data_IF_493065251605
#
_entry.id   IF_493065251605
#
_cell.length_a   1.000
_cell.length_b   1.000
_cell.length_c   1.000
_cell.angle_alpha   90.00
_cell.angle_beta   90.00
_cell.angle_gamma   90.00
#
_symmetry.space_group_name_H-M   'P 1'
#
loop_
_entity.id
_entity.type
_entity.pdbx_description
1 polymer ?
#
# COMPACT_ATOMS: atom_id res chain seq x y z
N UNK A 1 -33.54 8.60 47.23
CA UNK A 1 -32.85 8.88 45.87
C UNK A 1 -32.11 10.11 46.38
N UNK A 2 -30.68 10.58 45.77
CA UNK A 2 -30.13 11.51 45.85
C UNK A 2 -30.28 12.43 45.37
N UNK A 3 -31.07 13.13 45.34
CA UNK A 3 -30.69 14.40 43.79
C UNK A 3 -29.47 15.05 43.94
N UNK A 4 -28.40 14.73 43.03
CA UNK A 4 -27.33 16.05 43.24
C UNK A 4 -27.73 16.50 42.62
N UNK A 5 -28.01 17.83 42.85
CA UNK A 5 -28.38 19.36 42.08
C UNK A 5 -26.92 19.83 42.14
N UNK A 6 -26.62 19.20 40.35
CA UNK A 6 -25.44 20.33 39.97
C UNK A 6 -25.45 21.32 39.76
N UNK A 7 -24.57 22.19 40.44
CA UNK A 7 -24.59 23.50 40.04
C UNK A 7 -24.24 23.36 38.00
N UNK A 8 -25.40 24.56 37.51
CA UNK A 8 -25.15 24.67 36.16
C UNK A 8 -24.02 25.05 35.75
N UNK A 9 -23.00 25.73 36.75
CA UNK A 9 -21.46 26.33 36.36
C UNK A 9 -20.86 25.37 36.30
N UNK A 10 -20.61 23.97 37.09
CA UNK A 10 -19.67 23.18 36.78
C UNK A 10 -20.29 21.93 35.88
N UNK A 11 -21.30 21.95 35.68
CA UNK A 11 -21.84 21.51 34.27
C UNK A 11 -21.12 21.82 33.19
N UNK A 12 -21.12 23.38 33.02
CA UNK A 12 -20.46 23.98 32.00
C UNK A 12 -18.93 23.64 32.27
N UNK A 13 -18.35 23.72 32.58
CA UNK A 13 -16.53 23.91 33.23
C UNK A 13 -16.46 22.13 32.51
N UNK A 14 -17.38 21.62 32.68
CA UNK A 14 -16.81 19.82 32.84
C UNK A 14 -17.22 19.44 31.10
N UNK A 15 -18.39 20.03 30.44
CA UNK A 15 -18.28 20.37 29.02
C UNK A 15 -17.06 21.09 27.93
N UNK A 16 -17.20 21.83 28.53
CA UNK A 16 -15.53 22.92 28.40
C UNK A 16 -14.06 21.98 28.12
N UNK A 17 -14.10 21.25 29.47
CA UNK A 17 -13.19 20.68 29.56
C UNK A 17 -13.22 19.06 28.85
N UNK A 18 -14.12 18.43 28.45
CA UNK A 18 -14.62 17.48 27.75
C UNK A 18 -14.03 17.99 25.72
N UNK A 19 -14.92 19.31 25.84
CA UNK A 19 -14.57 19.83 24.25
C UNK A 19 -13.06 19.78 24.10
N UNK A 20 -12.57 20.96 25.16
CA UNK A 20 -11.33 20.48 24.65
C UNK A 20 -10.43 19.58 24.60
N UNK A 21 -10.17 18.46 25.52
CA UNK A 21 -9.69 16.85 25.39
C UNK A 21 -9.93 16.53 23.89
N UNK A 22 -11.31 16.45 23.72
CA UNK A 22 -11.97 15.96 21.65
C UNK A 22 -11.56 16.57 20.77
N UNK A 23 -11.02 17.97 20.86
CA UNK A 23 -10.35 18.50 20.29
C UNK A 23 -8.95 18.27 20.34
N UNK A 24 -8.30 18.08 21.33
CA UNK A 24 -6.32 17.27 21.45
C UNK A 24 -6.75 16.21 20.80
N UNK A 25 -7.53 15.12 21.24
CA UNK A 25 -7.60 13.76 20.64
C UNK A 25 -8.03 13.76 18.89
N UNK A 26 -8.71 14.85 18.66
CA UNK A 26 -8.93 14.82 16.93
C UNK A 26 -7.75 15.57 16.54
N UNK A 27 -7.23 16.26 16.71
CA UNK A 27 -5.86 17.06 16.24
C UNK A 27 -4.76 16.10 16.46
N UNK A 28 -4.62 15.32 17.66
CA UNK A 28 -3.93 14.06 17.62
C UNK A 28 -3.86 12.89 16.39
N UNK A 29 -4.95 12.60 16.34
CA UNK A 29 -5.44 11.63 15.63
C UNK A 29 -5.53 12.16 13.99
N UNK A 30 -5.97 13.26 13.78
CA UNK A 30 -6.05 14.07 12.16
C UNK A 30 -4.60 13.84 11.80
N UNK A 31 -3.42 13.77 12.04
CA UNK A 31 -2.35 13.51 11.62
C UNK A 31 -1.77 11.63 11.45
N UNK A 32 -2.52 11.17 12.33
CA UNK A 32 -2.47 10.06 12.28
C UNK A 32 -3.54 9.04 10.86
N UNK A 33 -3.31 9.23 10.01
CA UNK A 33 -3.18 8.68 8.41
C UNK A 33 -4.08 7.21 9.21
N UNK A 34 -5.44 6.83 9.15
CA UNK A 34 -5.89 5.79 9.72
C UNK A 34 -5.83 4.58 9.06
N UNK A 35 -5.14 4.78 7.80
CA UNK A 35 -3.73 4.24 7.04
C UNK A 35 -2.63 4.79 6.76
N UNK A 36 -1.86 4.39 6.85
CA UNK A 36 -0.26 5.53 6.64
C UNK A 36 0.33 4.31 5.31
N UNK A 37 -0.46 5.40 4.23
CA UNK A 37 0.30 5.88 2.98
C UNK A 37 1.90 4.96 2.84
N UNK A 38 2.35 5.33 3.92
CA UNK A 38 3.97 4.90 4.40
C UNK A 38 4.22 4.00 4.52
N UNK A 39 3.24 2.84 4.04
CA UNK A 39 3.91 1.26 4.48
C UNK A 39 4.57 0.91 3.15
N UNK A 40 4.06 1.28 1.88
CA UNK A 40 4.97 0.51 0.85
C UNK A 40 6.35 0.97 0.74
N UNK A 41 6.98 -0.20 0.91
CA UNK A 41 8.47 0.24 0.42
C UNK A 41 9.40 -0.21 -0.69
N UNK A 42 9.13 0.92 -1.65
CA UNK A 42 9.29 0.64 -3.23
C UNK A 42 10.99 -0.05 -3.38
N UNK A 43 10.92 -0.49 -4.19
CA UNK A 43 12.13 -1.40 -4.01
C UNK A 43 13.04 -1.26 -5.83
N UNK A 44 12.12 -1.08 -6.75
CA UNK A 44 12.62 -0.73 -8.10
C UNK A 44 11.24 -0.15 -8.77
N UNK A 45 11.77 0.75 -9.73
CA UNK A 45 10.53 1.42 -10.64
C UNK A 45 11.23 1.06 -11.87
N UNK A 46 10.65 0.70 -12.79
CA UNK A 46 11.41 0.78 -14.24
C UNK A 46 10.84 1.10 -15.31
N UNK A 47 10.89 2.07 -16.31
CA UNK A 47 10.16 3.08 -17.29
C UNK A 47 10.41 2.00 -18.29
N UNK A 48 9.56 1.53 -19.53
CA UNK A 48 8.82 1.44 -20.56
C UNK A 48 10.16 1.74 -21.55
N UNK A 49 9.94 1.19 -22.50
CA UNK A 49 10.90 1.71 -23.54
C UNK A 49 10.76 3.44 -24.10
N UNK A 50 9.27 3.79 -24.48
CA UNK A 50 8.89 4.66 -24.49
C UNK A 50 8.33 5.73 -23.71
N UNK A 51 8.25 5.33 -22.75
CA UNK A 51 8.61 6.33 -21.31
C UNK A 51 6.72 5.79 -20.79
N UNK A 52 5.95 5.65 -21.38
CA UNK A 52 4.30 5.96 -21.27
C UNK A 52 3.87 4.82 -19.94
N UNK A 53 4.70 3.94 -19.78
CA UNK A 53 4.18 3.37 -18.82
C UNK A 53 5.28 2.83 -18.02
N UNK A 54 4.84 2.42 -16.41
CA UNK A 54 6.06 2.28 -15.71
C UNK A 54 5.89 0.87 -14.76
N UNK A 55 6.33 0.08 -14.58
CA UNK A 55 6.88 -1.06 -13.35
C UNK A 55 7.12 -0.57 -12.24
N UNK A 56 6.57 -1.28 -11.23
CA UNK A 56 7.17 -0.87 -9.51
C UNK A 56 6.79 -2.39 -8.85
N UNK A 57 8.11 -2.49 -8.39
CA UNK A 57 8.41 -3.23 -7.50
C UNK A 57 8.60 -2.84 -6.35
N UNK A 58 7.38 -3.91 -4.98
CA UNK A 58 7.33 -3.20 -3.50
C UNK A 58 7.01 -3.88 -2.58
N UNK A 59 7.35 -3.32 -1.49
CA UNK A 59 6.80 -4.44 -0.45
C UNK A 59 5.49 -3.82 0.33
N UNK A 60 4.72 -4.76 0.61
CA UNK A 60 3.18 -4.30 1.10
C UNK A 60 3.77 -4.00 2.94
N UNK A 61 4.17 -3.54 3.77
CA UNK A 61 4.52 -3.62 4.98
C UNK A 61 2.70 -3.74 6.13
N UNK A 62 1.71 -3.38 5.81
CA UNK A 62 0.44 -3.92 5.97
C UNK A 62 0.31 -4.85 6.98
N UNK A 63 1.04 -6.30 6.26
CA UNK A 63 0.32 -7.16 6.98
C UNK A 63 1.37 -7.92 8.41
N UNK A 64 0.27 -7.53 9.50
CA UNK A 64 1.18 -8.23 10.80
C UNK A 64 1.26 -9.34 10.74
N UNK A 65 1.05 -10.39 9.99
CA UNK A 65 1.02 -11.49 9.96
C UNK A 65 1.30 -12.24 8.68
N UNK A 66 2.00 -11.24 7.66
CA UNK A 66 2.99 -12.10 6.43
C UNK A 66 4.24 -11.37 6.21
N UNK A 67 5.25 -11.82 6.36
CA UNK A 67 6.30 -11.81 6.35
C UNK A 67 6.78 -11.63 4.37
N UNK A 68 7.02 -9.98 4.27
CA UNK A 68 7.36 -9.64 2.85
C UNK A 68 6.69 -10.26 1.81
N UNK A 69 5.69 -9.93 1.07
CA UNK A 69 5.15 -10.12 -0.18
C UNK A 69 6.07 -9.30 -0.81
N UNK A 70 6.02 -9.59 -1.87
CA UNK A 70 6.90 -8.84 -2.97
C UNK A 70 5.55 -8.33 -3.80
N UNK A 71 5.33 -7.52 -4.38
CA UNK A 71 4.37 -6.90 -5.31
C UNK A 71 4.51 -6.29 -6.85
N UNK A 72 3.94 -6.78 -7.98
CA UNK A 72 4.69 -5.79 -8.89
C UNK A 72 3.35 -5.39 -9.52
N UNK A 73 3.60 -3.97 -9.73
CA UNK A 73 2.45 -3.48 -10.43
C UNK A 73 2.52 -2.91 -11.63
N UNK A 74 1.51 -3.05 -12.69
CA UNK A 74 2.24 -1.64 -13.61
C UNK A 74 0.95 -0.71 -13.99
N UNK A 75 1.64 0.98 -13.34
CA UNK A 75 1.10 1.80 -14.32
C UNK A 75 1.66 2.47 -15.56
N UNK A 76 0.50 3.77 -15.67
CA UNK A 76 1.11 4.74 -16.72
C UNK A 76 1.87 5.42 -15.76
N UNK A 77 3.27 6.42 -16.47
CA UNK A 77 3.95 6.94 -16.01
C UNK A 77 3.49 8.45 -15.81
N UNK A 78 2.21 8.83 -15.84
CA UNK A 78 1.78 9.52 -15.26
C UNK A 78 1.15 9.82 -13.88
N UNK A 79 0.95 8.35 -13.72
CA UNK A 79 0.28 8.17 -12.67
C UNK A 79 1.07 8.17 -11.32
N UNK A 80 1.03 9.59 -10.59
CA UNK A 80 1.78 9.49 -9.83
C UNK A 80 1.78 8.67 -8.22
N UNK A 81 0.76 7.54 -8.07
CA UNK A 81 0.91 7.01 -7.06
C UNK A 81 0.40 5.69 -7.26
N UNK A 82 1.15 5.06 -6.66
CA UNK A 82 1.65 3.57 -6.36
C UNK A 82 0.03 2.76 -6.38
N UNK A 83 -0.57 3.19 -5.55
CA UNK A 83 -1.90 2.75 -5.13
C UNK A 83 -3.22 3.16 -6.31
N UNK A 84 -2.35 3.52 -7.00
CA UNK A 84 -3.93 3.62 -8.63
C UNK A 84 -3.31 2.25 -9.05
N UNK A 85 -1.94 1.90 -8.68
CA UNK A 85 -1.56 0.96 -9.92
C UNK A 85 -1.80 -0.22 -9.79
N UNK A 86 -2.08 -1.14 -11.05
CA UNK A 86 -2.75 -2.25 -10.91
C UNK A 86 -1.48 -3.52 -10.54
N UNK A 87 -2.02 -4.19 -9.12
CA UNK A 87 -1.14 -5.15 -9.11
C UNK A 87 -1.46 -6.53 -9.98
N UNK A 88 -0.53 -6.80 -10.94
CA UNK A 88 -0.08 -7.53 -11.65
C UNK A 88 0.48 -9.00 -11.39
N UNK A 89 1.68 -9.20 -9.89
CA UNK A 89 1.85 -9.86 -9.58
C UNK A 89 1.42 -10.29 -8.04
N UNK A 90 1.72 -11.07 -7.23
CA UNK A 90 1.64 -11.03 -5.87
C UNK A 90 2.32 -12.38 -5.30
N UNK A 91 3.12 -12.84 -4.51
CA UNK A 91 3.21 -13.88 -4.13
C UNK A 91 4.44 -13.64 -2.96
N UNK A 92 4.06 -14.40 -1.49
CA UNK A 92 4.65 -14.20 -0.10
C UNK A 92 6.02 -15.15 -0.64
N UNK A 93 7.03 -14.80 0.62
CA UNK A 93 8.41 -15.53 0.63
C UNK A 93 9.15 -15.20 -0.62
N UNK A 94 9.53 -14.53 -1.31
CA UNK A 94 10.63 -14.03 -2.39
C UNK A 94 11.05 -13.70 -1.95
N UNK A 95 12.76 -14.16 -2.27
CA UNK A 95 14.01 -13.55 -1.64
C UNK A 95 14.18 -12.79 -2.91
N UNK A 96 14.35 -13.11 -4.02
CA UNK A 96 14.31 -11.89 -5.15
C UNK A 96 13.17 -11.68 -6.72
N UNK A 97 13.02 -10.50 -6.76
CA UNK A 97 12.01 -10.43 -7.78
C UNK A 97 13.25 -8.53 -9.13
N UNK A 98 13.09 -9.49 -10.18
CA UNK A 98 13.39 -8.43 -11.35
C UNK A 98 12.30 -8.64 -12.34
N UNK A 99 12.17 -7.31 -12.36
CA UNK A 99 11.47 -7.19 -13.97
C UNK A 99 12.60 -6.69 -15.24
N UNK A 100 12.21 -7.05 -16.25
CA UNK A 100 12.72 -5.89 -17.42
C UNK A 100 11.86 -5.81 -18.50
N UNK A 101 11.40 -4.85 -19.30
CA UNK A 101 11.16 -4.83 -20.48
C UNK A 101 11.38 -5.47 -21.43
N UNK A 102 11.26 -6.00 -22.59
CA UNK A 102 11.52 -6.83 -23.69
C UNK A 102 11.43 -5.69 -24.82
N UNK A 103 10.25 -4.70 -24.88
CA UNK A 103 9.69 -4.32 -25.97
C UNK A 103 8.48 -3.27 -25.40
N UNK A 104 7.83 -2.35 -25.80
CA UNK A 104 7.12 -1.48 -25.31
C UNK A 104 5.54 -2.20 -24.77
N UNK A 105 5.33 -3.11 -25.01
CA UNK A 105 4.11 -3.92 -24.86
C UNK A 105 4.73 -5.29 -24.42
N UNK A 106 5.72 -5.63 -23.77
CA UNK A 106 6.46 -7.17 -23.67
C UNK A 106 7.30 -7.15 -22.10
N UNK A 107 6.82 -7.59 -20.91
CA UNK A 107 8.11 -7.41 -19.53
C UNK A 107 8.06 -8.97 -19.31
N UNK A 108 9.12 -9.43 -18.94
CA UNK A 108 9.45 -10.43 -18.54
C UNK A 108 9.88 -10.46 -16.68
N UNK A 109 9.25 -10.94 -16.14
CA UNK A 109 9.20 -10.99 -14.67
C UNK A 109 10.40 -12.15 -14.06
N UNK A 110 10.95 -12.20 -13.64
CA UNK A 110 12.18 -13.52 -13.34
C UNK A 110 12.21 -12.86 -11.50
N UNK A 111 11.43 -14.54 -11.25
CA UNK A 111 11.59 -14.41 -9.54
C UNK A 111 12.02 -15.19 -8.76
N UNK A 112 12.66 -15.87 -7.43
CA UNK A 112 13.06 -16.85 -6.88
C UNK A 112 12.00 -17.26 -5.45
N UNK A 113 11.34 -18.74 -6.28
CA UNK A 113 10.36 -18.61 -4.81
C UNK A 113 11.11 -19.58 -3.78
N UNK A 114 10.09 -18.97 -2.64
CA UNK A 114 11.19 -20.20 -1.35
C UNK A 114 10.41 -21.10 -1.68
N UNK A 115 11.14 -22.25 -0.68
CA UNK A 115 10.08 -23.45 -0.26
C UNK A 115 9.14 -22.47 0.80
N UNK A 116 7.86 -23.37 0.27
CA UNK A 116 6.52 -22.84 0.86
C UNK A 116 6.03 -21.41 0.80
N UNK A 117 6.45 -20.95 -0.52
CA UNK A 117 5.53 -19.67 -1.77
C UNK A 117 4.62 -19.84 -1.68
N UNK A 118 3.64 -19.09 -2.00
CA UNK A 118 2.33 -19.09 -2.35
C UNK A 118 1.93 -18.06 -3.48
N UNK A 119 1.87 -18.53 -4.22
CA UNK A 119 1.28 -17.79 -5.51
C UNK A 119 0.25 -16.93 -5.28
N UNK A 120 -0.37 -15.79 -5.35
CA UNK A 120 -2.15 -15.19 -4.82
C UNK A 120 -1.98 -14.28 -5.88
N UNK A 121 -1.53 -13.51 -6.96
CA UNK A 121 -1.94 -13.21 -8.33
C UNK A 121 -0.81 -13.94 -9.43
N UNK A 122 -0.94 -13.95 -10.49
CA UNK A 122 -0.37 -13.42 -11.80
C UNK A 122 -1.29 -13.57 -13.42
N UNK A 123 -0.95 -12.59 -13.57
CA UNK A 123 -1.68 -11.72 -14.82
C UNK A 123 -0.83 -12.29 -15.84
N UNK A 124 -1.57 -12.98 -17.20
CA UNK A 124 -0.52 -13.35 -18.33
C UNK A 124 -0.52 -11.99 -18.94
N UNK A 125 -1.52 -11.16 -18.87
CA UNK A 125 -1.45 -9.61 -19.71
C UNK A 125 -1.94 -8.95 -18.90
N UNK A 126 -1.82 -7.46 -19.14
CA UNK A 126 -2.45 -6.16 -18.46
C UNK A 126 -2.59 -4.91 -19.58
N UNK A 127 -3.75 -4.78 -20.00
CA UNK A 127 -4.34 -4.13 -20.83
C UNK A 127 -3.37 -4.98 -22.72
N UNK A 128 -2.72 -3.77 -22.62
CA UNK A 128 -1.80 -4.36 -24.05
C UNK A 128 -0.18 -4.48 -24.20
N UNK A 129 -0.21 -5.10 -22.66
CA UNK A 129 1.47 -5.59 -22.47
C UNK A 129 1.34 -7.07 -21.89
N UNK A 130 2.05 -8.01 -22.42
CA UNK A 130 2.52 -9.06 -22.50
C UNK A 130 3.18 -9.49 -20.87
N UNK A 131 2.91 -10.87 -19.98
CA UNK A 131 4.05 -10.69 -19.20
C UNK A 131 4.41 -12.29 -18.95
N UNK A 132 5.77 -12.75 -19.24
CA UNK A 132 5.85 -13.30 -18.98
C UNK A 132 6.88 -13.78 -17.66
N UNK A 133 6.87 -14.73 -17.03
CA UNK A 133 7.32 -15.75 -15.72
C UNK A 133 8.26 -16.58 -15.99
N UNK A 134 9.61 -15.86 -15.22
CA UNK A 134 10.53 -17.06 -15.09
C UNK A 134 10.69 -17.17 -13.24
N UNK A 135 10.34 -18.43 -12.86
CA UNK A 135 10.20 -18.49 -11.76
C UNK A 135 11.32 -20.07 -11.18
#
# INVERSE_FOLDING_TARGET
>A
MIFIKFNKKIILVLVVISLIFAYIVYLKNRGRKVLARESVKVLKEIDSPNGKNKVTIFYDEWSATVSENIRISIAKNDDSNIYDSDVIFLVDRINKASVRWVSNNDIVIDYNKGAYSQEFRKMKKFKNINIEYRG
#
